data_IF_909917321936
#
_entry.id   IF_909917321936
#
_cell.length_a   1.000
_cell.length_b   1.000
_cell.length_c   1.000
_cell.angle_alpha   90.00
_cell.angle_beta   90.00
_cell.angle_gamma   90.00
#
_symmetry.space_group_name_H-M   'P 1'
#
loop_
_entity.id
_entity.type
_entity.pdbx_description
1 polymer ?
#
# COMPACT_ATOMS: atom_id res chain seq x y z
N UNK A 1 -12.56 -14.02 16.16
CA UNK A 1 -11.46 -13.11 15.91
C UNK A 1 -10.72 -14.10 14.29
N UNK A 2 -10.88 -13.19 13.69
CA UNK A 2 -10.55 -14.42 12.87
C UNK A 2 -8.82 -14.06 12.52
N UNK A 3 -8.55 -15.17 12.95
CA UNK A 3 -6.76 -15.33 13.16
C UNK A 3 -6.27 -16.25 11.98
N UNK A 4 -5.89 -15.03 11.24
CA UNK A 4 -5.08 -15.28 9.66
C UNK A 4 -3.38 -16.05 10.44
N UNK A 5 -2.78 -16.60 10.31
CA UNK A 5 -1.45 -17.22 10.55
C UNK A 5 -0.23 -16.11 10.32
N UNK A 6 -0.50 -14.82 9.42
CA UNK A 6 0.36 -14.21 8.57
C UNK A 6 0.34 -13.00 9.70
N UNK A 7 1.75 -12.66 9.56
CA UNK A 7 1.95 -11.70 10.19
C UNK A 7 2.03 -10.24 9.62
N UNK A 8 1.63 -10.11 8.98
CA UNK A 8 0.74 -8.60 8.04
C UNK A 8 -0.30 -8.90 7.46
N UNK A 9 -1.01 -8.45 7.65
CA UNK A 9 -1.98 -7.90 6.35
C UNK A 9 -2.37 -7.03 6.20
N UNK A 10 -2.99 -6.33 4.90
CA UNK A 10 -3.26 -5.27 4.76
C UNK A 10 -4.64 -5.43 3.63
N UNK A 11 -5.54 -4.51 4.08
CA UNK A 11 -7.03 -4.85 3.55
C UNK A 11 -6.94 -3.27 2.60
N UNK A 12 -7.98 -3.45 1.38
CA UNK A 12 -8.40 -2.06 0.31
C UNK A 12 -10.04 -1.83 1.00
N UNK A 13 -9.75 -1.10 1.35
CA UNK A 13 -11.97 -0.82 1.58
C UNK A 13 -11.82 0.24 0.44
N UNK A 14 -12.79 -0.20 -0.39
CA UNK A 14 -13.48 0.61 -1.70
C UNK A 14 -14.32 1.26 -1.05
N UNK A 15 -14.53 2.79 -1.18
CA UNK A 15 -15.48 3.71 0.10
C UNK A 15 -16.20 4.33 -1.39
N UNK A 16 -16.06 4.08 -2.27
CA UNK A 16 -16.49 4.82 -3.98
C UNK A 16 -16.52 6.07 -4.10
N UNK A 17 -15.60 6.77 -2.80
CA UNK A 17 -14.99 8.23 -3.17
C UNK A 17 -13.73 7.89 -3.04
N UNK A 18 -13.56 6.89 -2.74
CA UNK A 18 -12.00 6.97 -2.64
C UNK A 18 -11.53 5.35 -1.86
N UNK A 19 -10.04 5.19 -1.42
CA UNK A 19 -9.90 4.00 -0.99
C UNK A 19 -9.44 3.93 0.33
N UNK A 20 -9.74 3.36 1.43
CA UNK A 20 -8.89 3.23 2.58
C UNK A 20 -7.79 1.89 3.28
N UNK A 21 -6.90 2.06 3.07
CA UNK A 21 -5.69 0.83 3.39
C UNK A 21 -5.46 0.80 4.66
N UNK A 22 -6.39 -0.44 6.06
CA UNK A 22 -5.78 -1.04 6.90
C UNK A 22 -4.75 -2.16 6.92
N UNK A 23 -3.87 -1.58 7.74
CA UNK A 23 -2.54 -2.86 7.86
C UNK A 23 -2.84 -3.09 9.17
N UNK A 24 -3.06 -4.36 9.70
CA UNK A 24 -2.22 -5.04 10.60
C UNK A 24 -1.22 -5.93 11.05
N UNK A 25 -0.58 -5.68 11.77
CA UNK A 25 0.69 -6.17 11.61
C UNK A 25 1.08 -6.85 13.37
N UNK A 26 1.80 -7.81 12.96
CA UNK A 26 2.03 -8.52 14.48
C UNK A 26 3.10 -7.37 15.01
N UNK A 27 3.47 -7.85 16.69
CA UNK A 27 4.11 -6.76 17.38
C UNK A 27 5.93 -6.97 16.54
N UNK A 28 6.55 -6.21 16.23
CA UNK A 28 8.21 -6.39 15.62
C UNK A 28 8.11 -5.68 14.33
N UNK A 29 6.90 -5.62 13.73
CA UNK A 29 6.29 -4.86 12.62
C UNK A 29 5.26 -3.39 12.75
N UNK A 30 6.19 -2.05 12.06
CA UNK A 30 6.01 -1.05 12.39
C UNK A 30 4.48 -0.68 11.19
N UNK A 31 3.39 -1.50 11.34
CA UNK A 31 2.30 -0.85 10.30
C UNK A 31 2.26 0.09 10.36
N UNK A 32 2.52 1.30 10.46
CA UNK A 32 2.42 2.71 10.26
C UNK A 32 3.03 2.55 9.09
N UNK A 33 4.03 2.21 9.13
CA UNK A 33 5.59 2.35 8.14
C UNK A 33 4.98 1.58 7.00
N UNK A 34 4.68 0.96 7.36
CA UNK A 34 3.60 -0.40 5.88
C UNK A 34 3.09 0.17 4.86
N UNK A 35 2.08 0.97 5.72
CA UNK A 35 1.15 1.61 5.43
C UNK A 35 1.21 3.27 4.52
N UNK A 36 2.40 3.92 4.86
CA UNK A 36 3.00 4.58 4.43
C UNK A 36 3.61 4.25 3.32
N UNK A 37 4.57 3.14 2.85
CA UNK A 37 4.78 2.44 1.93
C UNK A 37 4.19 2.17 0.50
N UNK A 38 2.99 1.66 1.60
CA UNK A 38 1.93 1.18 0.34
C UNK A 38 1.16 2.36 0.00
N UNK A 39 1.45 3.08 0.72
CA UNK A 39 0.59 4.96 -0.31
C UNK A 39 0.90 5.49 -0.76
N UNK A 40 2.53 5.31 -0.61
CA UNK A 40 3.43 5.95 -1.63
C UNK A 40 3.77 5.46 -3.11
N UNK A 41 3.97 3.88 -2.54
CA UNK A 41 3.43 2.93 -3.73
C UNK A 41 2.49 3.20 -4.42
N UNK A 42 1.14 3.33 -4.20
CA UNK A 42 -0.05 3.41 -4.78
C UNK A 42 0.04 4.38 -5.77
N UNK A 43 0.37 5.65 -4.91
CA UNK A 43 0.24 7.48 -5.58
C UNK A 43 1.21 7.21 -6.58
N UNK A 44 2.24 6.91 -6.56
CA UNK A 44 3.24 6.56 -7.85
C UNK A 44 2.83 5.40 -9.33
N UNK A 45 2.35 4.90 -8.42
CA UNK A 45 1.46 3.79 -9.76
C UNK A 45 0.16 4.36 -10.67
N UNK A 46 -0.36 5.34 -9.90
CA UNK A 46 -1.68 6.04 -10.34
C UNK A 46 -1.08 7.09 -11.53
N UNK A 47 -0.11 7.66 -10.88
CA UNK A 47 0.91 8.83 -11.65
C UNK A 47 1.13 8.38 -12.75
N UNK A 48 2.18 6.79 -12.74
CA UNK A 48 2.54 6.42 -13.99
C UNK A 48 1.69 5.98 -15.10
N UNK A 49 0.61 5.50 -14.34
CA UNK A 49 -0.62 5.08 -15.56
C UNK A 49 -1.65 6.33 -15.82
N UNK A 50 -1.19 7.20 -15.50
CA UNK A 50 -1.70 8.41 -16.09
C UNK A 50 -0.66 9.13 -16.70
N UNK A 51 1.06 8.85 -16.63
CA UNK A 51 1.85 9.97 -17.54
C UNK A 51 2.53 8.65 -18.47
N UNK A 52 3.25 7.80 -17.73
CA UNK A 52 3.81 6.94 -18.67
C UNK A 52 3.63 5.65 -18.36
N UNK A 53 2.81 5.24 -18.70
CA UNK A 53 1.91 3.72 -18.40
C UNK A 53 2.65 2.59 -19.32
N UNK A 54 3.47 2.42 -20.03
CA UNK A 54 4.75 1.86 -20.70
C UNK A 54 6.21 1.85 -19.74
N UNK A 55 5.02 2.41 -18.04
CA UNK A 55 6.97 2.35 -17.18
C UNK A 55 6.85 1.26 -16.82
N UNK A 56 8.22 0.72 -16.65
CA UNK A 56 8.51 -0.66 -15.14
C UNK A 56 8.00 -0.38 -14.15
N UNK A 57 7.12 -1.81 -13.46
CA UNK A 57 6.26 -1.04 -12.19
C UNK A 57 7.38 -1.31 -11.33
N UNK A 58 8.46 -2.16 -11.37
CA UNK A 58 9.68 -2.16 -10.11
C UNK A 58 10.69 -0.55 -10.25
N UNK A 59 10.24 0.17 -10.95
CA UNK A 59 10.84 1.76 -10.87
C UNK A 59 9.98 2.49 -10.40
N UNK A 60 9.05 2.11 -9.71
CA UNK A 60 7.87 3.02 -9.27
C UNK A 60 9.05 3.41 -7.73
N UNK A 61 8.71 4.39 -7.09
CA UNK A 61 9.31 5.02 -5.68
C UNK A 61 8.21 4.38 -4.81
N UNK A 62 8.86 3.61 -3.74
CA UNK A 62 8.09 2.84 -2.71
C UNK A 62 8.41 3.64 -2.06
N UNK A 63 9.02 4.32 -1.48
CA UNK A 63 9.71 5.02 0.26
C UNK A 63 9.28 6.32 0.03
N UNK A 64 8.37 6.58 1.04
CA UNK A 64 7.30 8.11 1.42
C UNK A 64 8.58 9.49 1.41
N UNK A 65 8.37 10.53 1.11
CA UNK A 65 8.89 11.65 1.11
C UNK A 65 9.33 12.01 2.58
#
# INVERSE_FOLDING_TARGET
EERTNYPLIVNVDDLGTGFRLNVQAVTGIDARRICAYMQATLSHLVKALEFAADSVVCDLPVVPE
#
